data_IF_018033055185
#
_entry.id   IF_018033055185
#
_cell.length_a   1.000
_cell.length_b   1.000
_cell.length_c   1.000
_cell.angle_alpha   90.00
_cell.angle_beta   90.00
_cell.angle_gamma   90.00
#
_symmetry.space_group_name_H-M   'P 1'
#
loop_
_entity.id
_entity.type
_entity.pdbx_description
1 polymer ?
#
# COMPACT_ATOMS: atom_id res chain seq x y z
N UNK A 1 -1.94 -2.93 14.88
CA UNK A 1 -0.57 -2.58 14.74
C UNK A 1 -0.05 -2.04 16.61
N UNK A 2 1.02 -2.41 16.68
CA UNK A 2 1.80 -2.18 18.19
C UNK A 2 2.40 -0.72 17.68
N UNK A 3 3.27 -1.65 17.37
CA UNK A 3 4.19 0.09 16.56
C UNK A 3 3.38 0.63 15.27
N UNK A 4 3.89 1.99 15.10
CA UNK A 4 3.55 2.81 14.41
C UNK A 4 4.91 3.65 13.68
N UNK A 5 5.43 3.43 12.62
CA UNK A 5 6.14 4.25 12.24
C UNK A 5 5.93 5.74 11.66
N UNK A 6 5.89 6.27 13.14
CA UNK A 6 5.68 7.97 13.13
C UNK A 6 7.01 8.48 11.88
N UNK A 7 6.88 10.10 11.92
CA UNK A 7 7.58 10.89 11.43
C UNK A 7 9.15 11.24 11.67
N UNK A 8 10.25 10.93 11.39
CA UNK A 8 11.39 11.11 12.02
C UNK A 8 11.37 12.60 12.76
N UNK A 9 10.47 13.35 12.78
CA UNK A 9 10.24 14.79 13.05
C UNK A 9 8.93 14.78 14.76
N UNK A 10 8.34 13.55 15.10
CA UNK A 10 7.25 13.35 15.68
C UNK A 10 7.83 13.29 16.92
N UNK A 11 7.14 13.84 17.93
CA UNK A 11 7.53 14.63 19.10
C UNK A 11 7.45 13.19 19.87
N UNK A 12 7.14 12.60 19.62
CA UNK A 12 6.52 11.09 20.42
C UNK A 12 7.45 9.98 20.26
N UNK A 13 7.83 10.22 18.83
CA UNK A 13 9.36 9.50 18.49
C UNK A 13 10.65 9.96 19.26
N UNK A 14 10.90 11.23 18.86
CA UNK A 14 12.17 12.03 19.80
C UNK A 14 12.14 11.28 21.41
N UNK A 15 10.54 11.77 21.97
CA UNK A 15 10.89 10.99 23.37
C UNK A 15 10.74 10.09 23.41
N UNK A 16 10.68 8.63 22.86
CA UNK A 16 10.76 7.52 22.40
C UNK A 16 9.43 6.99 23.51
N UNK A 17 8.06 7.08 23.82
CA UNK A 17 7.35 7.41 24.37
C UNK A 17 5.82 6.49 24.25
N UNK A 18 6.07 6.78 22.39
CA UNK A 18 4.20 6.11 22.47
C UNK A 18 4.16 4.38 22.27
N UNK A 19 3.75 3.79 23.69
CA UNK A 19 2.80 2.74 23.39
C UNK A 19 1.33 2.51 23.78
N UNK A 20 0.72 3.95 23.83
CA UNK A 20 -0.49 4.48 23.58
C UNK A 20 -1.45 2.89 22.63
N UNK A 21 -1.02 3.48 21.33
CA UNK A 21 -1.84 2.76 20.23
C UNK A 21 -1.47 1.01 20.62
N UNK A 22 -0.53 0.54 21.00
CA UNK A 22 0.11 -0.16 21.24
C UNK A 22 -0.46 -1.51 22.20
N UNK A 23 -0.97 -0.30 23.23
CA UNK A 23 -1.91 -1.12 24.43
C UNK A 23 -3.56 -1.30 23.96
N UNK A 24 -3.70 0.11 23.25
CA UNK A 24 -5.40 -0.23 23.05
C UNK A 24 -5.44 -1.10 22.02
N UNK A 25 -4.23 -1.26 21.12
CA UNK A 25 -4.67 -2.68 20.03
C UNK A 25 -4.76 -3.88 21.11
N UNK A 26 -3.91 -4.11 22.03
CA UNK A 26 -3.66 -5.27 22.63
C UNK A 26 -4.91 -5.61 23.93
N UNK A 27 -5.62 -4.72 24.42
CA UNK A 27 -6.61 -4.50 25.04
C UNK A 27 -7.69 -4.76 24.53
N UNK A 28 -8.06 -4.27 23.27
CA UNK A 28 -9.15 -4.57 22.13
C UNK A 28 -9.16 -5.84 21.64
N UNK A 29 -7.68 -6.72 21.26
CA UNK A 29 -7.55 -8.28 21.13
C UNK A 29 -8.16 -8.81 22.19
N UNK A 30 -7.24 -8.48 23.33
CA UNK A 30 -7.54 -9.20 24.22
C UNK A 30 -9.31 -9.30 24.33
N UNK A 31 -9.72 -8.26 24.22
CA UNK A 31 -11.62 -8.26 24.29
C UNK A 31 -12.24 -8.80 23.38
N UNK A 32 -11.78 -8.87 22.06
CA UNK A 32 -12.50 -9.58 21.22
C UNK A 32 -12.77 -11.00 21.49
N UNK A 33 -13.88 -11.65 20.72
CA UNK A 33 -14.58 -12.98 20.45
C UNK A 33 -13.30 -13.64 19.17
N UNK A 34 -13.32 -12.74 18.23
CA UNK A 34 -12.96 -13.13 17.12
C UNK A 34 -11.82 -11.91 16.65
N UNK A 35 -10.82 -12.14 15.57
CA UNK A 35 -10.01 -11.15 15.42
C UNK A 35 -9.87 -11.86 13.94
N UNK A 36 -10.38 -10.74 13.20
CA UNK A 36 -9.60 -10.78 12.09
C UNK A 36 -8.62 -9.53 11.19
N UNK A 37 -7.25 -10.28 10.57
CA UNK A 37 -5.95 -9.70 10.14
C UNK A 37 -6.25 -9.45 8.64
N UNK A 38 -6.42 -8.55 8.20
CA UNK A 38 -6.52 -8.54 6.61
C UNK A 38 -5.09 -8.67 5.87
N UNK A 39 -4.25 -8.88 6.15
CA UNK A 39 -3.33 -10.03 5.32
C UNK A 39 -2.35 -11.21 6.59
N UNK A 40 -1.46 -12.04 6.20
CA UNK A 40 -0.99 -12.98 7.25
C UNK A 40 0.37 -11.55 7.33
N UNK A 41 1.07 -10.79 6.62
CA UNK A 41 2.14 -10.11 7.03
C UNK A 41 1.72 -8.97 8.35
N UNK A 42 0.43 -8.83 8.19
CA UNK A 42 -0.47 -8.10 9.69
C UNK A 42 -0.21 -8.33 10.69
N UNK A 43 -1.15 -9.98 10.42
CA UNK A 43 -1.16 -10.37 11.48
C UNK A 43 0.54 -10.90 12.19
N UNK A 44 1.13 -11.27 11.32
CA UNK A 44 2.51 -11.66 11.95
C UNK A 44 3.23 -10.44 12.47
N UNK A 45 2.79 -9.46 11.93
CA UNK A 45 3.58 -8.40 12.18
C UNK A 45 2.92 -7.99 13.85
N UNK A 46 2.10 -8.10 13.77
CA UNK A 46 1.26 -8.32 15.91
C UNK A 46 1.54 -8.70 16.38
N UNK A 47 1.86 -10.18 16.08
CA UNK A 47 2.31 -10.58 16.86
C UNK A 47 4.28 -11.20 17.09
N UNK A 48 4.50 -10.69 16.33
CA UNK A 48 6.47 -10.26 16.19
C UNK A 48 6.39 -9.20 17.27
N UNK A 49 5.43 -8.24 17.52
CA UNK A 49 5.78 -6.91 18.19
C UNK A 49 5.13 -6.91 19.69
N UNK A 50 3.93 -8.04 19.80
CA UNK A 50 3.40 -7.96 20.60
C UNK A 50 3.92 -8.73 22.45
N UNK A 51 5.04 -9.99 22.15
CA UNK A 51 5.69 -10.45 22.87
C UNK A 51 6.85 -9.21 23.44
N UNK A 52 7.52 -8.39 22.87
CA UNK A 52 8.55 -7.21 23.58
C UNK A 52 7.86 -6.27 23.86
N UNK A 53 6.91 -5.89 23.26
CA UNK A 53 6.08 -4.80 23.87
C UNK A 53 5.09 -5.39 25.56
N UNK A 54 4.61 -6.42 25.80
CA UNK A 54 4.39 -7.08 26.99
C UNK A 54 5.38 -7.09 27.82
N UNK A 55 6.72 -7.71 27.79
CA UNK A 55 7.90 -7.74 28.05
C UNK A 55 8.30 -6.45 28.61
N UNK A 56 8.14 -5.40 28.02
CA UNK A 56 8.16 -4.04 28.55
C UNK A 56 8.00 -3.13 30.17
N UNK A 57 6.32 -4.24 30.65
CA UNK A 57 6.00 -3.86 31.79
C UNK A 57 6.42 -4.77 32.66
N UNK A 58 7.21 -3.60 34.01
CA UNK A 58 8.62 -5.11 35.08
C UNK A 58 7.23 -5.96 35.81
N UNK A 59 5.96 -6.02 35.99
CA UNK A 59 4.89 -6.37 36.69
C UNK A 59 3.67 -7.15 35.84
N UNK A 60 3.26 -7.95 35.89
CA UNK A 60 2.34 -8.14 35.38
C UNK A 60 2.28 -8.52 34.01
N UNK A 61 3.24 -8.94 33.25
CA UNK A 61 3.31 -8.57 32.13
C UNK A 61 2.59 -9.38 30.37
N UNK A 62 1.96 -10.98 31.59
CA UNK A 62 0.44 -11.42 31.41
C UNK A 62 0.98 -11.79 29.19
N UNK A 63 1.85 -12.67 29.70
CA UNK A 63 2.80 -12.74 28.26
C UNK A 63 1.68 -13.82 27.85
N UNK A 64 1.15 -15.54 28.43
CA UNK A 64 -0.06 -16.30 28.13
C UNK A 64 -1.11 -15.67 27.38
N UNK A 65 -1.41 -14.14 27.39
CA UNK A 65 -2.39 -13.49 26.75
C UNK A 65 -2.27 -13.81 25.22
N UNK A 66 -0.90 -13.98 25.08
CA UNK A 66 -0.74 -13.99 23.19
C UNK A 66 -1.22 -15.17 22.87
N UNK A 67 -0.90 -16.44 23.45
CA UNK A 67 -1.67 -17.61 22.99
C UNK A 67 -2.96 -17.18 22.63
N UNK A 68 -4.09 -17.05 23.83
CA UNK A 68 -4.83 -17.01 23.70
C UNK A 68 -5.76 -16.15 22.57
N UNK A 69 -4.79 -14.78 22.42
CA UNK A 69 -5.29 -14.09 21.37
C UNK A 69 -4.86 -14.65 20.33
N UNK A 70 -3.91 -15.45 19.63
CA UNK A 70 -3.73 -16.16 18.96
C UNK A 70 -4.70 -17.22 18.14
N UNK A 71 -5.39 -17.69 19.05
CA UNK A 71 -6.24 -19.02 19.07
C UNK A 71 -7.77 -18.19 18.41
N UNK A 72 -7.74 -16.98 18.67
CA UNK A 72 -8.76 -16.18 18.17
C UNK A 72 -8.45 -15.52 16.77
N UNK A 73 -7.26 -15.81 15.96
CA UNK A 73 -7.41 -14.55 15.20
C UNK A 73 -6.77 -15.51 14.12
N UNK A 74 -7.15 -14.57 13.20
CA UNK A 74 -7.21 -15.59 11.69
C UNK A 74 -6.75 -14.49 10.66
N UNK A 75 -6.63 -14.98 8.88
CA UNK A 75 -6.44 -14.19 7.97
C UNK A 75 -8.05 -13.72 7.25
N UNK A 76 -8.25 -12.94 7.18
CA UNK A 76 -9.35 -12.24 6.45
C UNK A 76 -9.30 -11.20 5.25
N UNK A 77 -8.49 -11.72 4.20
CA UNK A 77 -8.57 -10.32 3.20
C UNK A 77 -9.76 -9.36 2.76
N UNK A 78 -9.53 -8.24 3.01
CA UNK A 78 -10.24 -7.29 2.89
C UNK A 78 -10.97 -7.55 1.19
N UNK A 79 -12.29 -7.45 1.02
CA UNK A 79 -13.12 -7.20 -0.04
C UNK A 79 -12.82 -6.39 -0.57
N UNK A 80 -12.87 -6.13 -1.77
CA UNK A 80 -12.69 -4.51 -2.72
C UNK A 80 -14.08 -4.81 -3.72
N UNK A 81 -15.01 -3.73 -4.12
CA UNK A 81 -15.60 -2.93 -5.17
C UNK A 81 -14.55 -2.84 -6.58
N UNK A 82 -13.93 -3.88 -6.87
CA UNK A 82 -13.31 -3.69 -8.10
C UNK A 82 -14.06 -3.60 -9.82
N UNK A 83 -14.93 -4.33 -9.66
CA UNK A 83 -16.24 -4.21 -11.26
C UNK A 83 -16.78 -3.14 -11.12
N UNK A 84 -16.76 -2.22 -9.98
CA UNK A 84 -17.22 -0.93 -10.53
C UNK A 84 -16.36 0.15 -11.18
N UNK A 85 -14.96 -0.29 -10.95
CA UNK A 85 -14.29 0.32 -12.07
C UNK A 85 -13.96 0.55 -13.65
N UNK A 86 -15.07 -1.10 -13.65
CA UNK A 86 -14.97 -0.98 -15.45
C UNK A 86 -15.77 -0.28 -15.64
N UNK A 87 -17.59 0.11 -15.48
CA UNK A 87 -17.97 1.38 -16.04
C UNK A 87 -17.50 2.76 -16.38
N UNK A 88 -15.95 2.70 -16.04
CA UNK A 88 -15.28 3.75 -16.50
C UNK A 88 -13.57 3.31 -16.73
N UNK A 89 -14.22 2.36 -17.74
CA UNK A 89 -12.70 1.68 -18.58
C UNK A 89 -12.49 2.63 -19.69
N UNK A 90 -11.13 3.35 -19.80
CA UNK A 90 -10.94 4.28 -20.87
C UNK A 90 -9.42 3.52 -21.58
N UNK A 91 -8.97 4.56 -22.59
CA UNK A 91 -7.46 3.73 -23.32
C UNK A 91 -6.77 4.37 -22.11
N UNK A 92 -6.01 3.63 -22.11
CA UNK A 92 -3.91 3.89 -21.48
C UNK A 92 -3.80 5.41 -22.05
N UNK A 93 -2.96 6.08 -21.81
CA UNK A 93 -2.01 7.70 -22.09
C UNK A 93 -1.34 6.89 -23.15
N UNK A 94 -1.32 7.71 -24.23
CA UNK A 94 -0.10 7.60 -25.03
C UNK A 94 1.35 8.02 -24.73
N UNK A 95 1.59 8.24 -23.45
CA UNK A 95 2.97 8.87 -23.48
C UNK A 95 3.46 7.76 -21.94
N UNK A 96 4.16 7.09 -21.44
CA UNK A 96 4.11 6.83 -20.21
C UNK A 96 3.75 7.54 -18.55
N UNK A 97 2.37 7.42 -18.03
CA UNK A 97 2.21 8.01 -17.15
C UNK A 97 2.10 7.21 -16.01
N UNK A 98 2.58 7.67 -15.25
CA UNK A 98 2.81 7.14 -13.90
C UNK A 98 2.13 7.70 -12.68
N UNK A 99 1.43 7.04 -11.89
CA UNK A 99 0.47 6.76 -10.76
C UNK A 99 1.19 7.29 -9.69
N UNK A 100 0.92 8.16 -8.87
CA UNK A 100 1.35 7.96 -6.94
C UNK A 100 -0.27 7.94 -6.53
N UNK A 101 -0.65 6.87 -5.97
CA UNK A 101 -2.37 6.53 -5.51
C UNK A 101 -2.20 6.16 -4.01
N UNK A 102 -1.74 7.23 -3.37
CA UNK A 102 -1.36 7.03 -1.57
C UNK A 102 -1.81 8.39 -1.09
N UNK A 103 -1.79 8.10 0.28
CA UNK A 103 -1.85 9.27 0.87
C UNK A 103 -0.36 10.07 0.90
N UNK A 104 -0.66 11.90 0.87
CA UNK A 104 0.42 12.36 1.35
C UNK A 104 0.87 11.98 2.90
N UNK A 105 1.62 11.16 2.75
CA UNK A 105 2.07 10.87 4.44
C UNK A 105 3.66 10.30 4.10
N UNK A 106 4.21 9.99 5.58
CA UNK A 106 5.45 9.88 5.43
C UNK A 106 6.07 8.80 4.88
N UNK A 107 5.36 7.98 5.66
CA UNK A 107 5.07 6.33 5.62
C UNK A 107 5.10 5.66 4.28
N UNK A 108 4.74 6.70 3.69
CA UNK A 108 4.79 5.68 1.68
C UNK A 108 5.78 6.95 0.67
N UNK A 109 7.07 7.32 1.86
CA UNK A 109 7.79 7.09 1.28
C UNK A 109 8.28 7.93 0.19
N UNK A 110 7.43 9.14 -0.11
CA UNK A 110 7.64 10.05 -0.89
C UNK A 110 8.96 10.85 -1.69
N UNK A 111 9.57 11.08 -0.49
CA UNK A 111 11.17 11.32 -0.74
C UNK A 111 11.59 10.49 -2.41
N UNK A 112 11.59 9.76 -1.52
CA UNK A 112 12.08 8.32 -2.33
C UNK A 112 11.56 8.42 -3.82
N UNK A 113 10.26 8.32 -3.97
CA UNK A 113 10.03 8.68 -5.07
C UNK A 113 9.78 9.57 -6.04
N UNK A 114 10.13 10.65 -5.32
CA UNK A 114 10.18 11.43 -6.28
C UNK A 114 12.07 12.26 -6.42
N UNK A 115 12.28 11.28 -5.53
CA UNK A 115 14.33 11.95 -6.12
C UNK A 115 14.45 10.62 -7.28
N UNK A 116 13.80 9.84 -7.01
CA UNK A 116 13.55 8.51 -7.87
C UNK A 116 13.32 9.40 -9.71
N UNK A 117 12.15 9.42 -9.46
CA UNK A 117 11.86 10.43 -10.54
C UNK A 117 12.79 11.48 -11.20
N UNK A 118 13.00 12.34 -10.48
CA UNK A 118 14.12 13.31 -10.81
C UNK A 118 15.00 13.11 -11.29
N UNK A 119 15.95 11.68 -11.19
CA UNK A 119 16.87 11.35 -11.59
C UNK A 119 16.70 11.03 -13.01
N UNK A 120 15.26 10.41 -13.20
CA UNK A 120 15.15 9.62 -14.84
C UNK A 120 14.35 11.12 -15.67
N UNK A 121 14.37 12.08 -15.02
CA UNK A 121 13.64 13.35 -15.82
C UNK A 121 15.12 13.81 -16.35
N UNK A 122 16.29 13.78 -15.09
CA UNK A 122 17.60 14.46 -15.83
C UNK A 122 18.63 13.82 -16.64
N UNK A 123 17.96 12.44 -16.50
CA UNK A 123 18.81 10.92 -17.39
C UNK A 123 18.08 11.06 -18.42
N UNK A 124 16.97 12.23 -18.94
CA UNK A 124 16.48 12.06 -20.35
C UNK A 124 15.28 11.55 -20.67
N UNK A 125 14.55 10.50 -19.55
CA UNK A 125 13.66 9.64 -19.71
C UNK A 125 12.62 10.82 -19.88
N UNK A 126 11.21 10.40 -20.81
CA UNK A 126 9.95 11.50 -20.72
C UNK A 126 8.92 10.52 -20.51
N UNK A 127 8.20 10.95 -19.07
CA UNK A 127 6.46 10.85 -18.73
C UNK A 127 6.12 11.79 -18.35
N UNK A 128 4.65 11.46 -18.24
CA UNK A 128 3.57 12.24 -17.26
C UNK A 128 3.42 11.87 -15.98
N UNK A 129 2.78 12.71 -15.30
CA UNK A 129 3.01 12.00 -13.56
C UNK A 129 1.25 12.50 -13.17
N UNK A 130 0.65 11.77 -12.51
CA UNK A 130 -0.59 12.01 -11.93
C UNK A 130 -0.43 11.44 -10.48
N UNK A 131 -0.49 12.52 -9.54
CA UNK A 131 -0.20 12.53 -8.15
C UNK A 131 -2.13 12.59 -7.06
N UNK A 132 -2.53 11.79 -6.80
CA UNK A 132 -3.64 11.36 -5.88
C UNK A 132 -3.05 11.53 -4.67
N UNK A 133 -4.24 11.30 -4.13
CA UNK A 133 -4.35 11.41 -2.47
C UNK A 133 -4.48 12.63 -1.69
N UNK A 134 -4.91 12.32 -0.41
CA UNK A 134 -5.52 13.14 0.33
C UNK A 134 -4.26 14.14 1.27
N UNK A 135 -4.32 15.44 1.22
CA UNK A 135 -3.44 16.30 1.78
C UNK A 135 -3.43 16.42 2.95
N UNK A 136 -2.72 16.39 3.69
CA UNK A 136 -3.02 16.83 5.24
C UNK A 136 -2.24 17.92 5.42
N UNK A 137 -2.08 18.40 6.61
CA UNK A 137 -1.70 19.62 7.15
C UNK A 137 -0.17 19.67 7.36
N UNK A 138 -0.17 18.03 8.27
CA UNK A 138 1.13 17.79 8.46
C UNK A 138 1.78 16.81 6.97
N UNK A 139 1.34 17.15 5.55
CA UNK A 139 2.23 16.40 4.29
C UNK A 139 3.58 16.56 4.07
N UNK A 140 4.32 16.08 4.04
CA UNK A 140 5.88 16.01 3.76
C UNK A 140 6.24 17.66 2.65
N UNK A 141 7.15 17.88 2.47
CA UNK A 141 7.17 19.14 1.94
C UNK A 141 7.91 18.83 0.74
N UNK A 142 8.17 17.78 0.53
CA UNK A 142 8.50 17.34 -0.81
C UNK A 142 7.60 17.36 -2.28
N UNK A 143 6.15 16.76 -1.60
CA UNK A 143 5.26 17.69 -2.54
C UNK A 143 5.22 18.69 -3.19
N UNK A 144 5.57 19.90 -2.09
CA UNK A 144 5.29 21.19 -2.99
C UNK A 144 6.87 21.64 -3.59
N UNK A 145 7.53 20.90 -3.42
CA UNK A 145 9.23 20.81 -4.19
C UNK A 145 8.91 20.27 -5.49
N UNK A 146 8.57 19.07 -4.96
CA UNK A 146 8.19 17.86 -6.76
C UNK A 146 7.01 18.69 -7.86
N UNK A 147 6.17 19.46 -7.01
CA UNK A 147 5.34 20.04 -7.93
C UNK A 147 6.11 20.79 -8.91
N UNK A 148 6.95 21.93 -8.07
CA UNK A 148 7.32 22.78 -9.13
C UNK A 148 8.64 22.31 -10.23
N UNK A 149 8.97 21.09 -9.27
CA UNK A 149 10.09 20.11 -10.82
C UNK A 149 9.79 19.41 -11.88
N UNK A 150 8.19 19.03 -11.61
CA UNK A 150 7.65 18.37 -12.58
C UNK A 150 5.87 19.01 -13.16
N UNK A 151 6.43 20.41 -12.92
CA UNK A 151 5.23 21.23 -13.46
C UNK A 151 4.83 20.93 -14.91
N UNK A 152 5.24 20.11 -15.68
CA UNK A 152 5.04 19.82 -17.19
C UNK A 152 5.11 18.28 -17.50
N UNK A 153 4.72 18.22 -16.58
CA UNK A 153 5.05 16.49 -16.68
C UNK A 153 3.73 16.31 -15.93
N UNK A 154 2.98 16.98 -14.82
CA UNK A 154 1.56 16.88 -14.15
C UNK A 154 0.56 17.27 -14.84
N UNK A 155 -0.39 15.68 -15.06
CA UNK A 155 -1.87 15.67 -15.25
C UNK A 155 -2.63 16.05 -14.22
N UNK A 156 -2.54 15.46 -13.08
CA UNK A 156 -3.46 15.76 -11.99
C UNK A 156 -2.42 15.88 -10.41
N UNK A 157 -2.89 16.59 -10.00
CA UNK A 157 -2.40 16.76 -8.71
C UNK A 157 -3.36 17.09 -7.15
N UNK A 158 -3.31 16.01 -6.67
CA UNK A 158 -3.96 16.14 -5.14
C UNK A 158 -5.38 15.38 -5.13
N UNK A 159 -6.02 15.73 -4.03
CA UNK A 159 -7.25 15.02 -3.47
C UNK A 159 -8.18 14.74 -4.86
N UNK A 160 -9.12 13.67 -5.25
CA UNK A 160 -10.28 14.12 -6.51
C UNK A 160 -11.37 13.62 -4.94
N UNK A 161 -12.48 14.49 -5.50
CA UNK A 161 -13.59 13.84 -4.20
C UNK A 161 -14.82 12.99 -5.05
N UNK A 162 -14.55 12.71 -6.28
CA UNK A 162 -15.53 11.75 -6.56
C UNK A 162 -14.91 10.50 -7.13
N UNK A 163 -15.36 9.53 -6.97
CA UNK A 163 -15.20 8.22 -7.16
C UNK A 163 -15.14 7.63 -8.76
N UNK A 164 -15.67 8.40 -9.66
CA UNK A 164 -15.63 8.63 -11.34
C UNK A 164 -14.49 9.22 -12.12
N UNK A 165 -14.16 10.13 -11.53
CA UNK A 165 -12.96 10.73 -11.71
C UNK A 165 -11.60 10.21 -11.80
N UNK A 166 -11.75 9.72 -9.86
CA UNK A 166 -10.70 8.85 -9.76
C UNK A 166 -10.21 7.52 -10.40
N UNK A 167 -11.22 6.45 -10.52
CA UNK A 167 -11.59 5.70 -11.96
C UNK A 167 -10.90 5.75 -12.94
N UNK A 168 -10.97 7.12 -13.49
CA UNK A 168 -10.77 7.38 -15.21
C UNK A 168 -9.57 7.52 -15.08
N UNK A 169 -8.86 8.24 -13.95
CA UNK A 169 -7.28 8.30 -13.55
C UNK A 169 -6.70 7.31 -13.34
N UNK A 170 -6.92 5.89 -12.85
CA UNK A 170 -6.40 4.77 -12.34
C UNK A 170 -6.29 4.34 -14.04
N UNK A 171 -7.43 4.27 -14.89
CA UNK A 171 -8.03 3.78 -16.05
C UNK A 171 -6.40 4.10 -16.87
N UNK A 172 -6.52 5.71 -17.18
CA UNK A 172 -5.33 6.22 -17.54
C UNK A 172 -4.00 6.14 -17.49
N UNK A 173 -3.26 5.59 -16.65
CA UNK A 173 -2.03 5.44 -15.97
C UNK A 173 -1.29 3.94 -16.38
N UNK A 174 -0.34 4.33 -16.81
CA UNK A 174 0.41 3.07 -17.26
C UNK A 174 1.45 2.30 -16.21
N UNK A 175 1.82 2.97 -15.39
CA UNK A 175 2.89 2.06 -14.41
C UNK A 175 2.13 3.12 -13.04
N UNK A 176 2.61 1.80 -12.04
CA UNK A 176 2.50 2.18 -10.16
C UNK A 176 3.88 1.67 -9.90
N UNK A 177 4.26 2.92 -9.71
CA UNK A 177 5.75 2.59 -8.87
C UNK A 177 4.86 3.03 -7.07
N UNK A 178 5.43 1.92 -6.30
CA UNK A 178 5.15 1.77 -5.42
C UNK A 178 6.47 1.92 -4.03
N UNK A 179 6.48 2.87 -3.15
CA UNK A 179 7.38 3.26 -2.35
C UNK A 179 7.19 3.05 -1.06
N UNK A 180 5.85 2.37 -0.52
CA UNK A 180 5.82 2.55 0.88
C UNK A 180 6.30 1.88 2.04
N UNK A 181 6.83 2.26 3.29
CA UNK A 181 7.70 1.85 4.23
C UNK A 181 6.53 1.07 5.54
N UNK A 182 5.07 1.31 4.49
CA UNK A 182 4.08 1.01 5.96
C UNK A 182 2.89 0.53 4.96
N UNK A 183 2.05 -0.82 4.92
CA UNK A 183 1.49 -1.33 4.31
C UNK A 183 0.46 -2.55 4.72
N UNK A 184 -0.61 -2.95 4.82
CA UNK A 184 -0.90 -4.05 5.37
C UNK A 184 -1.46 -4.78 4.41
N UNK A 185 -2.47 -4.31 3.89
CA UNK A 185 -3.16 -4.91 2.41
C UNK A 185 -2.61 -4.41 1.19
N UNK A 186 -3.03 -2.97 1.08
CA UNK A 186 -3.05 -2.10 -0.04
C UNK A 186 -3.86 -2.12 -1.25
N UNK A 187 -5.18 -1.64 -0.65
CA UNK A 187 -6.62 -1.09 -1.08
C UNK A 187 -6.21 -0.52 -2.57
N UNK A 188 -5.77 0.66 -2.37
CA UNK A 188 -5.71 1.67 -3.64
C UNK A 188 -4.17 0.82 -4.65
N UNK A 189 -3.80 -0.08 -4.38
CA UNK A 189 -2.36 -0.96 -5.02
C UNK A 189 -3.31 -1.94 -5.76
N UNK A 190 -4.33 -2.66 -5.15
CA UNK A 190 -5.00 -4.12 -6.12
C UNK A 190 -5.91 -2.99 -7.02
N UNK A 191 -6.82 -2.09 -6.60
CA UNK A 191 -7.71 -1.42 -7.47
C UNK A 191 -6.46 -0.49 -8.75
N UNK A 192 -5.51 0.09 -8.51
CA UNK A 192 -4.79 0.51 -9.70
C UNK A 192 -4.31 -0.89 -10.86
N UNK A 193 -3.71 -1.85 -9.82
CA UNK A 193 -3.65 -3.25 -10.69
C UNK A 193 -4.94 -4.08 -11.38
N UNK A 194 -6.19 -3.48 -10.92
CA UNK A 194 -7.37 -4.11 -11.41
C UNK A 194 -7.55 -3.14 -12.54
N UNK A 195 -7.02 -1.90 -12.46
CA UNK A 195 -7.33 -0.94 -13.56
C UNK A 195 -5.90 -0.96 -14.67
N UNK A 196 -5.02 -2.19 -14.62
CA UNK A 196 -4.18 -2.73 -15.67
C UNK A 196 -3.18 -1.49 -15.80
N UNK A 197 -2.44 -1.15 -14.67
CA UNK A 197 -1.37 -0.50 -14.42
C UNK A 197 -0.27 -1.48 -13.55
N UNK A 198 0.92 -1.10 -14.51
CA UNK A 198 2.15 -2.25 -14.06
C UNK A 198 2.82 -1.58 -13.01
N UNK A 199 2.62 -2.56 -11.66
CA UNK A 199 3.25 -2.19 -10.62
C UNK A 199 4.98 -2.51 -10.59
N UNK A 200 5.25 -1.61 -9.84
CA UNK A 200 6.67 -1.87 -9.18
C UNK A 200 6.59 -1.48 -7.45
N UNK A 201 6.59 -2.89 -6.87
CA UNK A 201 6.42 -3.10 -5.59
C UNK A 201 7.90 -3.34 -4.79
N UNK A 202 8.13 -2.71 -3.80
CA UNK A 202 8.90 -3.48 -2.70
C UNK A 202 8.76 -4.88 -2.41
N UNK A 203 10.01 -5.62 -2.35
CA UNK A 203 9.72 -6.52 -1.88
C UNK A 203 9.87 -7.09 0.00
N UNK A 204 8.82 -6.50 0.65
CA UNK A 204 8.62 -6.55 1.75
C UNK A 204 7.03 -6.04 1.93
N UNK A 205 6.78 -5.98 3.00
CA UNK A 205 5.30 -6.06 3.83
C UNK A 205 4.11 -7.16 3.10
N UNK A 206 3.04 -6.52 2.44
CA UNK A 206 2.11 -7.39 2.17
C UNK A 206 2.27 -7.78 0.95
N UNK A 207 2.88 -7.18 0.13
CA UNK A 207 2.89 -7.44 -1.06
C UNK A 207 3.54 -8.83 -1.80
N UNK A 208 4.58 -9.18 -1.47
CA UNK A 208 4.52 -10.57 -1.69
C UNK A 208 3.66 -11.46 -1.05
N UNK A 209 2.76 -11.48 -0.27
CA UNK A 209 1.49 -12.38 -0.37
C UNK A 209 0.47 -12.30 -1.65
N UNK A 210 0.12 -10.39 -1.55
CA UNK A 210 -1.07 -10.78 -2.70
C UNK A 210 -0.58 -10.83 -3.57
N UNK A 211 0.91 -10.62 -4.47
CA UNK A 211 1.25 -11.03 -5.75
C UNK A 211 2.39 -11.40 -5.39
N UNK A 212 2.45 -12.96 -5.68
CA UNK A 212 3.48 -14.34 -5.66
C UNK A 212 4.95 -13.57 -5.49
N UNK A 213 6.01 -13.42 -4.88
CA UNK A 213 7.36 -12.68 -5.78
C UNK A 213 7.78 -13.94 -6.67
N UNK A 214 7.83 -15.32 -6.79
CA UNK A 214 7.94 -16.18 -6.89
C UNK A 214 8.30 -16.00 -8.89
N UNK A 215 6.48 -16.21 -8.82
CA UNK A 215 5.95 -15.69 -10.22
C UNK A 215 5.97 -14.32 -10.92
N UNK A 216 5.92 -13.31 -10.25
CA UNK A 216 5.86 -12.06 -10.25
C UNK A 216 7.23 -11.18 -10.30
N UNK A 217 8.38 -11.52 -10.10
CA UNK A 217 9.80 -10.88 -9.49
C UNK A 217 10.06 -10.00 -10.24
N UNK A 218 9.57 -9.57 -11.78
CA UNK A 218 9.86 -8.13 -12.65
C UNK A 218 9.14 -7.53 -11.89
N UNK A 219 8.13 -7.47 -10.97
CA UNK A 219 7.65 -6.33 -10.57
C UNK A 219 8.06 -5.59 -9.29
N UNK A 220 8.83 -6.44 -8.74
CA UNK A 220 9.67 -6.59 -7.22
C UNK A 220 10.90 -5.74 -7.29
N UNK A 221 11.28 -5.09 -6.56
CA UNK A 221 12.28 -4.26 -6.35
C UNK A 221 13.04 -5.01 -4.86
N UNK A 222 14.31 -4.93 -4.43
CA UNK A 222 15.17 -5.10 -2.63
C UNK A 222 15.51 -3.47 -2.13
N UNK A 223 16.02 -2.98 -3.25
CA UNK A 223 16.74 -1.93 -3.02
C UNK A 223 16.63 -0.86 -3.94
N UNK A 224 17.22 0.45 -3.91
CA UNK A 224 16.99 1.65 -4.50
C UNK A 224 17.60 1.58 -5.50
N UNK A 225 18.63 1.02 -6.01
CA UNK A 225 19.26 0.47 -7.65
C UNK A 225 18.04 0.05 -8.76
N UNK A 226 17.60 -1.18 -7.72
CA UNK A 226 16.60 -1.89 -8.62
C UNK A 226 15.45 -1.16 -8.66
N UNK A 227 14.96 -0.16 -7.87
CA UNK A 227 13.96 0.26 -8.61
C UNK A 227 14.09 1.20 -9.27
N UNK A 228 14.97 2.16 -9.31
CA UNK A 228 15.93 2.89 -10.51
C UNK A 228 15.25 1.64 -12.05
N UNK A 229 16.08 1.04 -11.65
CA UNK A 229 15.93 0.16 -13.34
C UNK A 229 14.76 -0.91 -13.50
N UNK A 230 14.03 -0.73 -12.31
CA UNK A 230 12.82 -1.52 -13.02
C UNK A 230 11.91 -0.20 -13.12
N UNK A 231 11.84 0.84 -12.85
CA UNK A 231 11.23 2.42 -13.29
C UNK A 231 11.44 2.65 -14.28
N UNK A 232 13.13 2.63 -14.89
CA UNK A 232 13.54 2.78 -16.13
C UNK A 232 12.85 1.69 -17.47
N UNK A 233 13.12 0.29 -16.86
CA UNK A 233 12.79 -0.44 -17.91
C UNK A 233 11.17 -0.50 -18.22
N UNK A 234 10.04 0.21 -17.31
CA UNK A 234 8.75 -0.04 -17.28
C UNK A 234 8.48 1.39 -17.90
N UNK A 235 9.39 2.72 -18.01
CA UNK A 235 9.46 3.16 -18.88
C UNK A 235 9.62 3.45 -20.28
N UNK A 236 10.56 2.82 -20.32
CA UNK A 236 10.66 2.06 -21.92
C UNK A 236 9.70 1.11 -22.94
N UNK A 237 9.00 -0.09 -21.81
CA UNK A 237 8.25 -0.94 -22.43
C UNK A 237 6.69 -0.81 -22.23
N UNK A 238 6.38 0.04 -21.50
CA UNK A 238 5.42 0.44 -20.84
C UNK A 238 3.65 -0.08 -21.21
N UNK A 239 4.09 -0.30 -23.18
CA UNK A 239 3.34 -0.60 -23.79
C UNK A 239 3.09 -1.89 -24.56
N UNK A 240 4.63 -2.47 -24.44
CA UNK A 240 4.77 -3.94 -24.41
C UNK A 240 4.05 -5.04 -23.35
N UNK A 241 3.93 -4.34 -22.05
CA UNK A 241 3.72 -5.16 -20.61
C UNK A 241 2.68 -6.26 -20.76
N UNK A 242 2.45 -7.48 -20.90
CA UNK A 242 1.14 -8.32 -20.46
C UNK A 242 0.72 -8.25 -18.75
N UNK A 243 -0.33 -7.34 -18.54
CA UNK A 243 -0.64 -7.50 -17.48
C UNK A 243 -2.17 -8.26 -16.43
N UNK A 244 -2.44 -9.44 -17.60
CA UNK A 244 -3.75 -10.26 -17.45
C UNK A 244 -3.13 -11.05 -16.34
N UNK A 245 -2.16 -11.26 -16.40
CA UNK A 245 -1.67 -12.08 -14.96
C UNK A 245 -1.90 -11.83 -13.35
N UNK A 246 -1.40 -10.60 -13.64
CA UNK A 246 -1.21 -9.65 -12.58
C UNK A 246 -2.47 -9.07 -12.18
N UNK A 247 -3.40 -8.64 -13.50
CA UNK A 247 -5.03 -8.27 -12.98
C UNK A 247 -5.68 -9.51 -12.13
N UNK A 248 -5.68 -10.75 -13.10
CA UNK A 248 -6.16 -12.04 -12.62
C UNK A 248 -5.99 -12.02 -10.91
N UNK A 249 -4.46 -12.12 -10.28
CA UNK A 249 -4.67 -11.66 -8.63
C UNK A 249 -5.09 -10.73 -7.91
N UNK A 250 -5.36 -9.52 -8.59
CA UNK A 250 -5.98 -8.35 -7.86
C UNK A 250 -8.09 -8.68 -8.00
N UNK A 251 -8.41 -9.59 -8.83
CA UNK A 251 -9.59 -9.81 -9.29
C UNK A 251 -9.90 -10.94 -8.32
N UNK A 252 -9.04 -11.73 -7.57
CA UNK A 252 -9.57 -12.87 -6.67
C UNK A 252 -10.02 -12.17 -5.36
N UNK A 253 -9.51 -10.51 -5.02
CA UNK A 253 -9.75 -9.40 -3.91
C UNK A 253 -11.39 -8.81 -4.05
N UNK A 254 -12.07 -9.08 -5.34
CA UNK A 254 -13.10 -8.77 -5.70
C UNK A 254 -14.36 -9.05 -4.52
N UNK A 255 -15.25 -8.28 -3.79
CA UNK A 255 -16.50 -8.45 -3.15
C UNK A 255 -17.40 -9.72 -3.74
N UNK A 256 -17.45 -9.98 -4.91
CA UNK A 256 -17.80 -10.81 -5.55
C UNK A 256 -17.41 -12.19 -5.39
N UNK A 257 -16.09 -12.31 -4.86
CA UNK A 257 -15.82 -13.65 -4.72
C UNK A 257 -15.42 -13.63 -3.41
N UNK A 258 -15.31 -12.64 -2.63
CA UNK A 258 -14.87 -12.95 -1.59
C UNK A 258 -16.21 -12.84 -0.48
N UNK A 259 -17.66 -12.56 -0.83
CA UNK A 259 -18.58 -12.18 -0.47
C UNK A 259 -19.02 -13.65 0.49
N UNK A 260 -18.97 -14.67 -0.21
CA UNK A 260 -18.96 -15.97 0.23
C UNK A 260 -18.06 -16.38 1.21
N UNK A 261 -16.82 -15.92 1.20
CA UNK A 261 -15.66 -16.38 1.98
C UNK A 261 -16.31 -15.48 3.72
N UNK A 262 -16.29 -14.51 3.74
CA UNK A 262 -17.10 -13.31 4.61
C UNK A 262 -18.34 -14.13 5.26
N UNK A 263 -19.17 -14.25 4.72
CA UNK A 263 -20.64 -15.01 4.94
C UNK A 263 -20.08 -16.09 5.62
N UNK A 264 -19.44 -17.54 5.53
CA UNK A 264 -19.29 -18.63 5.73
C UNK A 264 -18.36 -18.13 6.94
N UNK A 265 -17.80 -17.16 7.03
CA UNK A 265 -16.92 -16.92 8.57
C UNK A 265 -17.41 -16.08 9.66
N UNK A 266 -18.29 -15.44 9.12
CA UNK A 266 -18.93 -14.71 10.27
C UNK A 266 -20.20 -16.00 10.59
N UNK A 267 -21.00 -16.61 9.94
CA UNK A 267 -21.96 -17.95 10.00
C UNK A 267 -21.33 -18.87 10.99
N UNK A 268 -19.97 -18.63 10.65
CA UNK A 268 -18.98 -19.92 12.24
C UNK A 268 -18.94 -19.26 13.55
N UNK A 269 -19.32 -18.07 13.56
CA UNK A 269 -18.84 -17.23 14.59
C UNK A 269 -20.18 -17.54 15.63
N UNK A 270 -20.97 -17.41 15.18
CA UNK A 270 -22.65 -17.53 15.58
C UNK A 270 -22.86 -18.94 16.29
#
# INVERSE_FOLDING_TARGET
>A
QLSYPWSPNDRDVIKKRDHHYGFINYASALAADFIFFNSKFHMNSFFNDLYPFLKHFPDYNEIDNIEIIQNKSEVLHLALELEKFDFFKSSKHNKPLLLWNHRWEYDKNPEFFFETLKKLKIAGYDFDLIVLGENFSNSPKIFQKAKKIFEDNILHWGYVKDFDSYAKWLWKANILPVTSCQEFFGVSIMEAIYCENYPILPNRLSYPELIPYQLHKDHYYDNNDQFYDRLKNALIAYKSKDLNSIKNLATKYDWKNLASVYDHKLESIL
#
